data_IF_103582640542
#
_entry.id   IF_103582640542
#
_cell.length_a   1.000
_cell.length_b   1.000
_cell.length_c   1.000
_cell.angle_alpha   90.00
_cell.angle_beta   90.00
_cell.angle_gamma   90.00
#
_symmetry.space_group_name_H-M   'P 1'
#
loop_
_entity.id
_entity.type
_entity.pdbx_description
1 polymer ?
#
# COMPACT_ATOMS: atom_id res chain seq x y z
N UNK A 1 -15.73 -20.42 -16.31
CA UNK A 1 -16.11 -21.48 -15.27
C UNK A 1 -15.40 -22.24 -15.39
N UNK A 2 -15.08 -23.51 -14.32
CA UNK A 2 -14.72 -24.89 -15.03
C UNK A 2 -14.91 -25.95 -13.49
N UNK A 3 -16.20 -26.58 -13.89
CA UNK A 3 -16.00 -27.64 -12.88
C UNK A 3 -15.40 -28.46 -12.24
N UNK A 4 -15.17 -28.09 -10.89
CA UNK A 4 -13.91 -28.40 -10.23
C UNK A 4 -14.84 -30.18 -9.05
N UNK A 5 -14.95 -31.50 -9.35
CA UNK A 5 -14.77 -32.32 -9.18
C UNK A 5 -14.23 -32.68 -8.48
N UNK A 6 -14.27 -34.62 -7.36
CA UNK A 6 -13.17 -35.52 -6.95
C UNK A 6 -12.70 -35.85 -8.35
N UNK A 7 -13.56 -36.28 -9.15
CA UNK A 7 -12.77 -36.75 -11.06
C UNK A 7 -12.00 -36.11 -11.77
N UNK A 8 -12.75 -34.25 -11.46
CA UNK A 8 -11.78 -33.49 -12.87
C UNK A 8 -10.77 -32.95 -12.23
N UNK A 9 -10.47 -33.13 -11.03
CA UNK A 9 -9.30 -32.26 -9.80
C UNK A 9 -8.17 -32.22 -10.48
N UNK A 10 -7.94 -33.80 -10.90
CA UNK A 10 -6.29 -33.91 -11.48
C UNK A 10 -6.14 -33.09 -12.86
N UNK A 11 -7.47 -32.73 -13.60
CA UNK A 11 -7.31 -31.84 -14.82
C UNK A 11 -7.34 -30.37 -14.53
N UNK A 12 -7.70 -30.04 -13.38
CA UNK A 12 -7.83 -28.68 -13.31
C UNK A 12 -6.47 -27.77 -13.10
N UNK A 13 -5.74 -28.15 -12.26
CA UNK A 13 -4.62 -27.71 -12.36
C UNK A 13 -3.53 -27.44 -13.76
N UNK A 14 -3.43 -27.94 -14.15
CA UNK A 14 -2.76 -27.72 -15.83
C UNK A 14 -3.81 -26.65 -16.54
N UNK A 15 -4.90 -26.73 -16.27
CA UNK A 15 -6.46 -25.90 -17.27
C UNK A 15 -6.03 -24.33 -16.81
N UNK A 16 -5.91 -24.65 -15.10
CA UNK A 16 -5.49 -23.26 -14.38
C UNK A 16 -4.51 -22.35 -14.65
N UNK A 17 -3.50 -23.09 -15.00
CA UNK A 17 -2.07 -22.06 -15.50
C UNK A 17 -2.57 -21.81 -16.79
N UNK A 18 -2.80 -22.95 -17.98
CA UNK A 18 -2.92 -22.35 -19.07
C UNK A 18 -4.16 -21.12 -19.23
N UNK A 19 -5.21 -21.46 -18.50
CA UNK A 19 -6.00 -19.79 -18.32
C UNK A 19 -5.28 -18.98 -18.17
N UNK A 20 -4.93 -18.97 -16.78
CA UNK A 20 -4.77 -17.81 -16.04
C UNK A 20 -3.27 -17.15 -16.29
N UNK A 21 -2.48 -17.93 -16.44
CA UNK A 21 -1.17 -17.57 -16.64
C UNK A 21 -0.88 -17.51 -18.31
N UNK A 22 -1.11 -18.13 -18.89
CA UNK A 22 -0.81 -18.15 -20.39
C UNK A 22 -1.88 -17.22 -21.01
N UNK A 23 -2.99 -17.45 -20.77
CA UNK A 23 -4.29 -16.55 -21.29
C UNK A 23 -4.56 -15.28 -21.18
N UNK A 24 -3.86 -15.14 -19.41
CA UNK A 24 -4.86 -14.30 -18.52
C UNK A 24 -6.35 -14.17 -18.32
N UNK A 25 -7.02 -14.92 -18.49
CA UNK A 25 -8.48 -15.14 -18.07
C UNK A 25 -8.56 -15.41 -17.18
N UNK A 26 -9.75 -15.23 -15.75
CA UNK A 26 -9.71 -15.42 -14.65
C UNK A 26 -10.91 -16.78 -14.48
N UNK A 27 -10.23 -17.73 -14.26
CA UNK A 27 -10.89 -19.26 -13.77
C UNK A 27 -11.51 -19.26 -12.69
N UNK A 28 -12.73 -19.51 -12.62
CA UNK A 28 -13.48 -19.45 -11.05
C UNK A 28 -13.93 -21.37 -11.40
N UNK A 29 -13.11 -21.69 -10.41
CA UNK A 29 -13.81 -23.28 -9.63
C UNK A 29 -15.33 -23.37 -9.18
N UNK A 30 -16.22 -24.30 -9.95
CA UNK A 30 -17.53 -24.42 -9.14
C UNK A 30 -17.41 -26.07 -8.97
N UNK A 31 -17.94 -26.00 -7.99
CA UNK A 31 -18.45 -27.85 -8.14
C UNK A 31 -19.73 -28.44 -8.17
N UNK A 32 -20.70 -27.47 -8.45
CA UNK A 32 -21.80 -27.73 -9.02
C UNK A 32 -22.34 -27.24 -9.83
N UNK A 33 -23.63 -27.09 -10.68
CA UNK A 33 -23.82 -25.75 -11.34
C UNK A 33 -25.07 -25.24 -10.55
N UNK A 34 -25.72 -26.23 -9.42
CA UNK A 34 -26.64 -25.09 -8.88
C UNK A 34 -25.17 -23.46 -8.26
N UNK A 35 -24.04 -24.14 -7.55
CA UNK A 35 -23.36 -23.24 -7.43
C UNK A 35 -22.83 -22.36 -8.88
N UNK A 36 -23.05 -22.81 -9.62
CA UNK A 36 -22.40 -21.48 -10.82
C UNK A 36 -23.16 -20.68 -10.94
N UNK A 37 -25.06 -21.24 -10.89
CA UNK A 37 -25.99 -20.51 -11.38
C UNK A 37 -25.69 -19.39 -10.33
N UNK A 38 -25.66 -20.00 -9.13
CA UNK A 38 -25.69 -18.84 -7.74
C UNK A 38 -24.76 -17.72 -8.08
N UNK A 39 -23.22 -18.10 -8.57
CA UNK A 39 -21.78 -17.14 -8.43
C UNK A 39 -22.54 -16.29 -9.59
N UNK A 40 -23.58 -16.76 -10.86
CA UNK A 40 -23.65 -16.05 -11.67
C UNK A 40 -24.25 -14.72 -11.71
N UNK A 41 -25.20 -14.99 -10.95
CA UNK A 41 -26.51 -14.31 -10.35
C UNK A 41 -25.67 -13.35 -9.60
N UNK A 42 -24.65 -13.42 -8.85
CA UNK A 42 -23.50 -12.68 -7.79
C UNK A 42 -22.66 -11.61 -8.59
N UNK A 43 -22.62 -12.55 -9.79
CA UNK A 43 -21.65 -11.29 -11.10
C UNK A 43 -22.61 -10.48 -11.38
N UNK A 44 -23.64 -10.64 -11.83
CA UNK A 44 -24.40 -9.48 -12.68
C UNK A 44 -25.14 -8.85 -11.33
N UNK A 45 -25.12 -9.33 -10.28
CA UNK A 45 -25.49 -8.39 -9.10
C UNK A 45 -24.48 -7.33 -8.93
N UNK A 46 -23.47 -7.87 -8.91
CA UNK A 46 -22.01 -6.99 -8.68
C UNK A 46 -21.73 -6.18 -9.84
N UNK A 47 -21.54 -6.39 -10.90
CA UNK A 47 -21.26 -5.69 -12.15
C UNK A 47 -22.80 -4.21 -12.30
N UNK A 48 -23.71 -4.34 -11.87
CA UNK A 48 -24.86 -3.84 -11.73
C UNK A 48 -24.47 -2.32 -10.90
N UNK A 49 -23.25 -2.76 -9.81
CA UNK A 49 -23.08 -2.15 -8.75
C UNK A 49 -21.95 -0.61 -9.43
N UNK A 50 -21.95 0.26 -8.40
CA UNK A 50 -20.15 1.47 -8.80
C UNK A 50 -19.50 0.58 -8.03
N UNK A 51 -18.33 0.85 -8.55
CA UNK A 51 -16.88 0.47 -8.17
C UNK A 51 -16.72 0.66 -6.78
N UNK A 52 -17.13 2.02 -6.55
CA UNK A 52 -16.80 2.01 -5.02
C UNK A 52 -17.74 1.28 -3.68
N UNK A 53 -18.31 0.58 -4.18
CA UNK A 53 -19.00 -0.61 -3.23
C UNK A 53 -18.16 -1.29 -3.20
N UNK A 54 -17.12 -1.84 -4.00
CA UNK A 54 -16.06 -2.59 -3.70
C UNK A 54 -14.74 -2.33 -2.76
N UNK A 55 -15.08 -2.77 -1.97
CA UNK A 55 -14.46 -2.15 -0.60
C UNK A 55 -12.48 -2.11 -1.18
N UNK A 56 -12.22 -3.13 -2.20
CA UNK A 56 -10.57 -2.98 -2.65
C UNK A 56 -10.63 -1.68 -3.68
N UNK A 57 -11.63 -1.42 -4.59
CA UNK A 57 -11.63 -0.25 -5.34
C UNK A 57 -12.07 0.77 -4.75
N UNK A 58 -12.27 1.01 -3.51
CA UNK A 58 -12.54 2.41 -2.54
C UNK A 58 -11.22 3.56 -3.18
N UNK A 59 -11.39 4.47 -3.76
CA UNK A 59 -10.53 5.21 -3.35
C UNK A 59 -10.34 5.83 -1.97
N UNK A 60 -8.45 4.98 -1.56
CA UNK A 60 -7.99 5.50 -0.42
C UNK A 60 -8.61 6.94 0.16
N UNK A 61 -9.60 7.16 1.35
CA UNK A 61 -9.69 8.26 1.97
C UNK A 61 -8.40 9.30 2.08
N UNK A 62 -8.38 10.36 1.19
CA UNK A 62 -7.29 11.14 1.74
C UNK A 62 -6.79 11.87 3.28
N UNK A 63 -6.30 10.20 3.86
CA UNK A 63 -5.62 10.71 5.35
C UNK A 63 -5.25 12.23 5.10
N UNK A 64 -5.47 13.00 5.99
CA UNK A 64 -5.12 14.12 6.44
C UNK A 64 -3.27 14.01 6.17
N UNK A 65 -2.26 14.52 5.23
CA UNK A 65 -1.41 14.72 4.43
C UNK A 65 -0.25 14.99 6.01
N UNK A 66 -0.74 15.95 6.73
CA UNK A 66 -0.06 15.98 8.57
C UNK A 66 0.81 14.60 9.00
N UNK A 67 -0.48 14.38 9.61
CA UNK A 67 -0.46 12.98 10.45
C UNK A 67 1.12 11.98 9.56
N UNK A 68 0.07 11.67 8.37
CA UNK A 68 1.40 10.70 7.89
C UNK A 68 2.58 11.23 7.71
N UNK A 69 3.05 12.74 7.29
CA UNK A 69 4.27 13.41 7.39
C UNK A 69 5.05 12.98 8.96
N UNK A 70 3.89 13.48 9.98
CA UNK A 70 5.16 12.98 11.18
C UNK A 70 5.12 11.79 11.59
N UNK A 71 4.01 10.96 10.91
CA UNK A 71 4.93 9.36 11.43
C UNK A 71 6.06 9.11 10.71
N UNK A 72 6.13 9.65 9.16
CA UNK A 72 7.00 9.22 8.26
C UNK A 72 8.63 9.91 9.11
N UNK A 73 8.47 11.14 9.67
CA UNK A 73 9.66 12.15 10.19
C UNK A 73 9.94 10.88 11.50
N UNK A 74 9.01 10.42 12.38
CA UNK A 74 9.43 9.56 14.00
C UNK A 74 10.03 8.19 13.13
N UNK A 75 9.81 8.20 11.71
CA UNK A 75 10.83 6.68 11.02
C UNK A 75 12.68 7.03 11.49
N UNK A 76 12.71 8.62 11.27
CA UNK A 76 14.41 8.78 11.54
C UNK A 76 14.89 8.53 12.92
N UNK A 77 16.04 8.23 12.69
CA UNK A 77 16.23 7.52 14.15
C UNK A 77 16.78 8.62 14.90
N UNK A 78 16.38 7.90 16.39
CA UNK A 78 16.13 9.46 17.83
C UNK A 78 15.15 10.51 17.49
N UNK A 79 14.14 10.37 16.36
CA UNK A 79 13.85 11.82 15.99
C UNK A 79 12.47 11.08 16.68
N UNK A 80 11.73 11.71 18.08
CA UNK A 80 10.90 11.95 18.45
C UNK A 80 9.63 12.79 18.23
N UNK A 81 8.03 12.48 18.53
CA UNK A 81 7.42 13.21 18.25
C UNK A 81 7.36 14.94 18.30
N UNK A 82 7.67 15.12 19.45
CA UNK A 82 7.74 16.83 19.52
C UNK A 82 9.08 17.07 18.59
N UNK A 83 10.28 16.54 18.30
CA UNK A 83 11.23 17.04 17.03
C UNK A 83 10.56 17.28 15.89
N UNK A 84 10.01 16.18 15.87
CA UNK A 84 9.68 15.85 14.38
C UNK A 84 8.57 17.07 13.99
N UNK A 85 7.68 17.34 15.39
CA UNK A 85 6.66 18.65 14.76
C UNK A 85 7.57 19.89 14.86
N UNK A 86 8.22 20.07 15.98
CA UNK A 86 9.18 21.40 15.64
C UNK A 86 9.84 21.37 14.06
N UNK A 87 10.51 20.56 13.67
CA UNK A 87 11.23 20.45 12.32
C UNK A 87 9.88 21.07 11.43
N UNK A 88 8.44 20.57 11.12
CA UNK A 88 7.84 20.25 10.42
C UNK A 88 7.46 21.67 10.56
N UNK A 89 7.61 22.38 11.60
CA UNK A 89 7.00 23.97 11.50
C UNK A 89 7.79 24.56 11.09
N UNK A 90 9.17 24.18 11.22
CA UNK A 90 10.30 25.65 10.43
C UNK A 90 10.47 25.14 8.91
N UNK A 91 10.20 23.86 9.01
CA UNK A 91 10.88 23.89 7.24
C UNK A 91 9.31 23.17 6.53
N UNK A 92 7.95 22.83 7.20
CA UNK A 92 7.00 22.60 6.40
C UNK A 92 7.01 21.47 5.21
N UNK A 93 7.83 20.98 5.01
CA UNK A 93 8.18 19.58 4.06
C UNK A 93 9.39 19.03 4.35
N UNK A 94 9.17 17.52 4.42
CA UNK A 94 10.43 16.49 3.82
C UNK A 94 11.36 16.63 3.58
N UNK A 95 11.28 17.31 2.67
CA UNK A 95 12.87 17.57 0.94
C UNK A 95 13.60 18.68 1.52
N UNK A 96 12.80 19.98 2.16
CA UNK A 96 13.56 20.79 2.90
C UNK A 96 14.43 21.04 3.95
N UNK A 97 13.37 19.31 4.82
CA UNK A 97 14.72 18.76 5.71
C UNK A 97 15.80 18.01 5.63
N UNK A 98 15.45 17.23 4.18
CA UNK A 98 16.68 16.47 4.07
C UNK A 98 17.67 17.44 3.49
N UNK A 99 17.11 18.42 2.66
CA UNK A 99 18.51 19.52 2.39
C UNK A 99 19.18 20.48 2.85
N UNK A 100 17.83 20.93 4.61
CA UNK A 100 19.05 21.53 5.46
C UNK A 100 20.13 21.36 5.86
N UNK A 101 20.87 22.59 5.98
CA UNK A 101 22.02 22.23 6.75
C UNK A 101 22.39 22.38 8.07
N UNK A 102 23.74 21.20 8.39
CA UNK A 102 23.32 20.74 9.96
C UNK A 102 23.46 21.99 10.99
N UNK A 103 23.79 23.36 10.47
CA UNK A 103 23.55 24.31 11.63
C UNK A 103 22.04 24.91 11.67
N UNK A 104 21.24 24.65 10.42
CA UNK A 104 19.94 25.11 10.69
C UNK A 104 19.28 23.43 11.41
N UNK A 105 19.59 22.86 11.04
CA UNK A 105 18.65 21.44 12.31
C UNK A 105 19.35 21.66 13.62
N UNK A 106 20.64 21.98 13.67
CA UNK A 106 21.24 21.93 14.86
C UNK A 106 20.03 23.24 16.23
N UNK A 107 20.21 24.36 15.62
CA UNK A 107 18.90 25.35 16.03
C UNK A 107 17.81 24.83 16.62
N UNK A 108 17.46 23.68 15.80
CA UNK A 108 15.97 23.32 15.97
C UNK A 108 16.05 22.27 16.99
N UNK A 109 16.72 21.14 16.23
CA UNK A 109 17.10 19.40 17.22
C UNK A 109 18.22 19.26 18.27
N UNK A 110 19.25 20.17 18.28
CA UNK A 110 20.26 20.32 18.44
C UNK A 110 21.84 19.02 18.09
N UNK A 111 22.63 19.58 18.30
CA UNK A 111 24.11 19.16 17.47
C UNK A 111 23.49 17.54 17.32
N UNK A 112 23.78 17.05 18.32
CA UNK A 112 23.20 15.22 18.19
C UNK A 112 22.82 14.67 17.15
N UNK A 113 21.64 15.58 17.29
CA UNK A 113 20.39 14.74 16.49
C UNK A 113 20.65 15.61 15.19
N UNK A 114 21.03 16.31 14.96
CA UNK A 114 21.84 17.22 13.66
C UNK A 114 22.18 16.46 12.72
N UNK A 115 23.54 16.16 12.97
CA UNK A 115 24.14 14.98 12.54
C UNK A 115 23.86 13.97 12.27
N UNK A 116 23.27 13.20 13.38
CA UNK A 116 22.16 12.14 12.76
C UNK A 116 20.93 12.14 11.73
N UNK A 117 20.31 13.23 11.57
CA UNK A 117 19.35 13.23 10.86
C UNK A 117 20.03 13.44 9.09
N UNK A 118 21.18 14.37 9.26
CA UNK A 118 22.08 14.54 8.06
C UNK A 118 22.38 13.48 7.50
N UNK A 119 23.37 12.24 8.27
CA UNK A 119 23.82 11.31 8.35
C UNK A 119 22.72 10.14 7.56
N UNK A 120 21.75 9.87 8.52
CA UNK A 120 20.22 9.18 7.74
C UNK A 120 20.05 9.31 6.17
N UNK A 121 19.85 11.04 6.09
CA UNK A 121 19.68 11.32 4.58
C UNK A 121 20.87 11.85 3.73
N UNK A 122 22.02 11.52 4.04
CA UNK A 122 23.78 11.44 3.29
C UNK A 122 23.57 10.05 2.68
N UNK A 123 23.22 9.27 3.84
CA UNK A 123 24.02 7.80 3.93
C UNK A 123 22.96 6.77 3.34
N UNK A 124 21.82 6.78 3.79
CA UNK A 124 20.68 6.59 2.57
C UNK A 124 20.25 6.86 1.19
N UNK A 125 21.11 7.61 0.23
CA UNK A 125 21.71 7.66 -1.00
C UNK A 125 22.97 7.15 -1.45
N UNK A 126 23.24 5.83 -1.43
CA UNK A 126 24.44 4.71 -2.09
C UNK A 126 23.27 3.32 -2.03
#
# INVERSE_FOLDING_TARGET
MAERTTTSQQYYSPLQNFCMLELGFSLLPVPSQREAASLLIQMVHCEGKPADMNPFCKKKKNVPLDPAILTTLQCVPKLGEVKAKLLLQTFKNIQSISAASVEELTAVIGKANAAQVKTFFSEGVT
#
